data_IF_172328378265
#
_entry.id   IF_172328378265
#
_cell.length_a   1.000
_cell.length_b   1.000
_cell.length_c   1.000
_cell.angle_alpha   90.00
_cell.angle_beta   90.00
_cell.angle_gamma   90.00
#
_symmetry.space_group_name_H-M   'P 1'
#
loop_
_entity.id
_entity.type
_entity.pdbx_description
1 polymer ?
#
# COMPACT_ATOMS: atom_id res chain seq x y z
N UNK A 1 -35.92 -47.08 -19.57
CA UNK A 1 -35.96 -48.77 -18.85
C UNK A 1 -35.41 -48.87 -17.47
N UNK A 2 -36.52 -49.00 -16.62
CA UNK A 2 -36.25 -49.34 -14.80
C UNK A 2 -34.80 -48.68 -14.16
N UNK A 3 -35.36 -47.85 -13.37
CA UNK A 3 -35.85 -48.00 -12.15
C UNK A 3 -34.70 -48.54 -11.20
N UNK A 4 -33.79 -48.26 -10.43
CA UNK A 4 -34.03 -49.19 -9.29
C UNK A 4 -33.77 -47.70 -7.65
N UNK A 5 -34.13 -47.58 -6.87
CA UNK A 5 -34.34 -47.10 -5.79
C UNK A 5 -33.15 -47.91 -4.66
N UNK A 6 -32.46 -47.62 -4.07
CA UNK A 6 -32.10 -47.83 -2.71
C UNK A 6 -31.98 -46.89 -1.82
N UNK A 7 -32.92 -47.06 -0.46
CA UNK A 7 -33.41 -46.30 0.55
C UNK A 7 -32.34 -47.48 1.64
N UNK A 8 -31.67 -46.54 2.65
CA UNK A 8 -31.09 -47.53 3.69
C UNK A 8 -31.12 -46.58 5.13
N UNK A 9 -32.03 -46.82 5.56
CA UNK A 9 -32.29 -46.96 7.50
C UNK A 9 -31.25 -46.31 8.49
N UNK A 10 -32.33 -45.32 9.18
CA UNK A 10 -31.66 -44.94 9.80
C UNK A 10 -31.56 -45.92 11.57
N UNK A 11 -30.92 -46.29 12.27
CA UNK A 11 -30.24 -46.47 13.89
C UNK A 11 -30.27 -45.69 14.67
N UNK A 12 -31.09 -45.12 15.21
CA UNK A 12 -30.40 -44.50 16.48
C UNK A 12 -30.68 -45.53 17.84
N UNK A 13 -29.75 -45.14 18.61
CA UNK A 13 -29.39 -46.08 20.03
C UNK A 13 -29.08 -45.27 20.77
N UNK A 14 -30.05 -44.90 21.93
CA UNK A 14 -30.56 -44.38 22.93
C UNK A 14 -29.72 -45.66 24.20
N UNK A 15 -29.29 -44.57 24.76
CA UNK A 15 -28.61 -45.35 25.82
C UNK A 15 -29.09 -44.62 27.00
N UNK A 16 -30.00 -44.35 27.90
CA UNK A 16 -30.28 -43.48 29.21
C UNK A 16 -30.56 -45.09 30.11
N UNK A 17 -29.51 -44.55 31.13
CA UNK A 17 -29.85 -45.48 32.18
C UNK A 17 -28.51 -45.04 33.61
N UNK A 18 -28.82 -44.80 34.79
CA UNK A 18 -29.61 -44.37 35.58
C UNK A 18 -29.14 -44.11 37.19
N UNK A 19 -30.09 -43.12 37.96
CA UNK A 19 -29.28 -42.66 38.80
C UNK A 19 -28.58 -43.84 40.08
N UNK A 20 -28.10 -43.21 40.94
CA UNK A 20 -27.89 -44.10 42.08
C UNK A 20 -26.85 -43.12 43.50
N UNK A 21 -27.70 -42.58 44.11
CA UNK A 21 -27.76 -42.13 45.64
C UNK A 21 -26.86 -42.75 46.79
N UNK A 22 -25.87 -42.36 47.32
CA UNK A 22 -25.86 -42.48 49.11
C UNK A 22 -24.63 -41.93 49.38
N UNK A 23 -24.26 -40.33 49.78
CA UNK A 23 -23.77 -40.03 51.41
C UNK A 23 -22.82 -40.52 51.93
N UNK A 24 -21.92 -39.99 52.22
CA UNK A 24 -21.78 -39.03 53.30
C UNK A 24 -20.15 -38.80 53.52
N UNK A 25 -19.98 -37.46 54.05
CA UNK A 25 -18.86 -36.97 54.95
C UNK A 25 -17.36 -37.27 54.45
N UNK A 26 -16.58 -36.51 54.35
CA UNK A 26 -15.58 -35.39 55.56
C UNK A 26 -14.44 -35.08 54.79
N UNK A 27 -14.37 -33.76 55.14
CA UNK A 27 -13.50 -32.68 55.31
C UNK A 27 -12.32 -33.14 54.91
N UNK A 28 -11.06 -32.35 53.61
CA UNK A 28 -10.02 -31.80 53.72
C UNK A 28 -9.98 -30.93 52.41
N UNK A 29 -9.48 -29.40 52.89
CA UNK A 29 -9.02 -28.36 52.18
C UNK A 29 -7.99 -28.97 51.65
N UNK A 30 -8.56 -28.64 50.06
CA UNK A 30 -6.94 -28.84 48.95
C UNK A 30 -7.63 -27.58 47.73
N UNK A 31 -6.62 -26.42 47.85
CA UNK A 31 -6.63 -25.30 46.99
C UNK A 31 -6.18 -26.18 45.71
N UNK A 32 -6.89 -26.54 44.63
CA UNK A 32 -7.08 -26.45 43.50
C UNK A 32 -6.78 -24.79 42.91
N UNK A 33 -5.64 -24.77 42.86
CA UNK A 33 -5.14 -23.30 41.63
C UNK A 33 -6.10 -24.39 40.48
N UNK A 34 -7.43 -23.78 40.49
CA UNK A 34 -7.89 -23.51 38.97
C UNK A 34 -6.84 -23.18 37.94
N UNK A 35 -5.52 -23.13 37.39
CA UNK A 35 -5.26 -22.86 35.99
C UNK A 35 -6.49 -23.14 35.24
N UNK A 36 -7.36 -21.99 34.86
CA UNK A 36 -8.11 -21.52 33.69
C UNK A 36 -6.81 -21.47 32.47
N UNK A 37 -6.64 -22.78 31.98
CA UNK A 37 -6.40 -22.48 30.70
C UNK A 37 -7.05 -21.33 30.09
N UNK A 38 -6.54 -20.22 29.81
CA UNK A 38 -7.35 -19.29 28.95
C UNK A 38 -7.45 -19.68 27.35
N UNK A 39 -8.64 -19.41 27.14
CA UNK A 39 -8.96 -20.21 25.42
C UNK A 39 -7.79 -19.19 24.85
N UNK A 40 -7.63 -20.35 23.44
CA UNK A 40 -6.63 -19.94 22.76
C UNK A 40 -7.09 -19.04 21.64
N UNK A 41 -7.14 -17.67 21.03
CA UNK A 41 -7.54 -16.62 20.40
C UNK A 41 -7.19 -16.48 19.24
N UNK A 42 -7.73 -16.73 18.35
CA UNK A 42 -7.16 -16.98 16.45
C UNK A 42 -7.70 -15.51 15.85
N UNK A 43 -6.46 -14.47 15.49
CA UNK A 43 -6.64 -13.41 15.33
C UNK A 43 -6.57 -13.93 13.67
N UNK A 44 -7.11 -12.91 12.36
CA UNK A 44 -7.16 -13.37 11.03
C UNK A 44 -6.56 -12.10 10.45
N UNK A 45 -5.60 -12.11 9.75
CA UNK A 45 -4.66 -10.70 9.02
C UNK A 45 -4.50 -10.84 7.44
N UNK A 46 -5.26 -9.83 7.13
CA UNK A 46 -5.31 -9.90 5.60
C UNK A 46 -4.00 -9.17 5.13
N UNK A 47 -2.93 -10.01 4.06
CA UNK A 47 -1.94 -9.24 4.02
C UNK A 47 -1.72 -9.13 2.23
N UNK A 48 -1.82 -8.49 1.26
CA UNK A 48 -1.68 -8.54 -0.03
C UNK A 48 -0.31 -9.04 -0.58
N UNK A 49 -0.49 -9.85 -1.51
CA UNK A 49 0.72 -10.76 -2.25
C UNK A 49 1.53 -11.49 -1.32
N UNK A 50 1.09 -11.70 -0.08
CA UNK A 50 2.24 -12.63 0.79
C UNK A 50 2.26 -14.26 -0.02
N UNK A 51 1.45 -14.90 -0.53
CA UNK A 51 1.68 -16.19 -1.46
C UNK A 51 2.89 -15.99 -2.15
N UNK A 52 2.91 -14.77 -2.96
CA UNK A 52 3.72 -14.56 -4.00
C UNK A 52 4.85 -13.94 -3.59
N UNK A 53 4.73 -14.35 -1.82
CA UNK A 53 6.70 -13.88 -1.11
C UNK A 53 6.46 -12.22 -0.55
N UNK A 54 5.54 -11.40 -1.00
CA UNK A 54 5.42 -10.24 0.06
C UNK A 54 5.30 -10.67 1.27
N UNK A 55 6.66 -9.75 1.85
CA UNK A 55 6.97 -9.52 3.25
C UNK A 55 6.17 -11.02 4.26
N UNK A 56 6.08 -12.14 3.53
CA UNK A 56 6.64 -13.55 4.07
C UNK A 56 7.47 -13.77 5.15
N UNK A 57 8.50 -13.85 4.86
CA UNK A 57 9.80 -13.95 6.01
C UNK A 57 9.54 -13.26 6.83
N UNK A 58 9.09 -11.64 6.77
CA UNK A 58 9.18 -10.84 8.30
C UNK A 58 8.28 -11.21 8.55
N UNK A 59 6.64 -11.48 7.82
CA UNK A 59 6.09 -11.77 8.80
C UNK A 59 5.64 -13.01 9.82
N UNK A 60 6.36 -14.35 9.10
CA UNK A 60 6.50 -15.16 9.66
C UNK A 60 7.39 -15.51 10.81
N UNK A 61 8.05 -14.86 11.01
CA UNK A 61 9.27 -14.32 11.78
C UNK A 61 8.83 -13.44 13.14
N UNK A 62 7.73 -12.59 12.81
CA UNK A 62 7.49 -11.50 13.75
C UNK A 62 6.25 -12.30 14.40
N UNK A 63 5.53 -13.02 13.84
CA UNK A 63 4.56 -13.83 13.91
C UNK A 63 5.17 -14.60 15.30
N UNK A 64 5.99 -15.44 15.02
CA UNK A 64 6.27 -16.73 15.51
C UNK A 64 6.82 -15.76 17.18
N UNK A 65 7.60 -14.84 16.91
CA UNK A 65 7.77 -13.75 18.22
C UNK A 65 6.77 -13.78 19.10
N UNK A 66 5.62 -13.03 18.27
CA UNK A 66 4.62 -12.35 18.57
C UNK A 66 4.07 -13.76 20.01
N UNK A 67 3.78 -14.69 19.29
CA UNK A 67 2.67 -16.10 19.56
C UNK A 67 3.81 -16.32 21.19
N UNK A 68 4.94 -16.31 20.67
CA UNK A 68 5.73 -16.87 21.82
C UNK A 68 6.06 -15.99 23.13
N UNK A 69 5.38 -14.85 22.95
CA UNK A 69 5.02 -13.99 23.91
C UNK A 69 3.98 -13.55 24.76
N UNK A 70 2.79 -13.72 23.38
CA UNK A 70 1.70 -14.17 23.78
C UNK A 70 0.56 -15.86 23.41
N UNK A 71 1.43 -16.83 24.20
CA UNK A 71 0.70 -18.28 23.78
C UNK A 71 -0.54 -17.99 24.19
N UNK A 72 -1.63 -17.44 24.17
CA UNK A 72 -2.93 -17.52 24.87
C UNK A 72 -3.58 -16.52 22.95
N UNK A 73 -2.67 -16.26 22.24
CA UNK A 73 -2.92 -15.57 20.84
C UNK A 73 -2.65 -16.66 19.84
N UNK A 74 -3.32 -16.37 18.48
CA UNK A 74 -2.44 -17.02 17.42
C UNK A 74 -2.50 -16.29 15.91
N UNK A 75 -1.66 -16.18 15.14
CA UNK A 75 -2.18 -15.22 13.85
C UNK A 75 -2.03 -15.82 12.96
N UNK A 76 -3.22 -15.56 12.28
CA UNK A 76 -3.46 -16.73 10.79
C UNK A 76 -3.76 -15.43 10.03
N UNK A 77 -2.56 -16.09 8.72
CA UNK A 77 -2.48 -14.60 7.04
C UNK A 77 -3.21 -15.21 6.59
N UNK A 78 -4.46 -14.30 5.86
CA UNK A 78 -5.24 -14.77 4.12
C UNK A 78 -3.70 -14.03 3.68
N UNK A 79 -3.93 -14.47 2.70
CA UNK A 79 -3.47 -13.47 1.25
C UNK A 79 -4.26 -13.29 -0.03
N UNK A 80 -3.93 -11.89 -0.49
CA UNK A 80 -4.65 -11.84 -1.64
C UNK A 80 -3.86 -10.94 -2.57
N UNK A 81 -4.01 -10.78 -3.94
CA UNK A 81 -3.62 -10.07 -4.68
C UNK A 81 -3.78 -8.06 -4.39
N UNK A 82 -2.74 -7.57 -4.71
CA UNK A 82 -2.86 -6.43 -4.74
C UNK A 82 -3.88 -5.99 -5.41
N UNK A 83 -4.49 -6.25 -6.59
CA UNK A 83 -5.13 -5.79 -7.88
C UNK A 83 -6.67 -6.01 -7.30
N UNK A 84 -6.75 -7.15 -6.94
CA UNK A 84 -8.13 -7.56 -5.75
C UNK A 84 -8.21 -7.24 -4.51
N UNK A 85 -7.63 -6.33 -3.76
CA UNK A 85 -7.21 -6.53 -2.58
C UNK A 85 -9.12 -5.48 -1.47
N UNK A 86 -9.05 -4.42 -2.54
CA UNK A 86 -10.34 -3.89 -1.72
C UNK A 86 -11.84 -4.60 -2.47
N UNK A 87 -11.61 -5.29 -3.53
CA UNK A 87 -13.16 -6.24 -4.13
C UNK A 87 -13.04 -7.40 -2.81
N UNK A 88 -11.62 -7.84 -2.37
CA UNK A 88 -11.83 -9.13 -1.39
C UNK A 88 -12.24 -8.20 -0.09
N UNK A 89 -12.06 -7.22 0.60
CA UNK A 89 -11.90 -6.89 1.41
C UNK A 89 -13.70 -6.55 1.91
N UNK A 90 -14.33 -5.70 0.54
CA UNK A 90 -15.76 -5.92 0.66
C UNK A 90 -16.62 -6.88 0.74
N UNK A 91 -16.16 -7.99 -0.08
CA UNK A 91 -16.90 -9.38 -0.28
C UNK A 91 -16.79 -10.02 1.24
N UNK A 92 -15.48 -10.24 1.83
CA UNK A 92 -15.29 -10.45 2.98
C UNK A 92 -16.45 -10.25 4.51
N UNK A 93 -16.35 -8.46 4.47
CA UNK A 93 -17.14 -7.59 5.07
C UNK A 93 -18.30 -8.10 4.96
N UNK A 94 -19.24 -7.66 3.58
CA UNK A 94 -20.48 -8.47 3.60
C UNK A 94 -20.46 -9.71 4.26
N UNK A 95 -19.91 -10.81 3.70
CA UNK A 95 -20.21 -12.16 3.98
C UNK A 95 -19.66 -12.01 5.95
N UNK A 96 -19.75 -11.36 6.69
CA UNK A 96 -19.18 -10.98 7.87
C UNK A 96 -18.35 -12.22 8.39
N UNK A 97 -17.34 -12.30 7.17
CA UNK A 97 -15.88 -12.79 7.18
C UNK A 97 -14.78 -12.36 7.40
N UNK A 98 -15.03 -10.66 7.89
CA UNK A 98 -14.07 -9.87 7.54
C UNK A 98 -12.68 -10.06 8.17
N UNK A 99 -11.29 -10.38 8.05
CA UNK A 99 -10.07 -10.52 9.01
C UNK A 99 -10.46 -9.63 10.01
N UNK A 100 -9.23 -9.72 11.28
CA UNK A 100 -9.66 -8.55 12.36
C UNK A 100 -8.30 -7.80 12.10
N UNK A 101 -7.15 -7.88 11.09
CA UNK A 101 -6.70 -7.18 10.18
C UNK A 101 -6.51 -7.36 9.34
N UNK A 102 -6.21 -5.64 8.71
CA UNK A 102 -5.86 -5.81 7.02
C UNK A 102 -5.40 -4.69 6.68
N UNK A 103 -3.97 -5.20 5.73
CA UNK A 103 -2.89 -4.11 5.70
C UNK A 103 -3.73 -3.56 4.21
N UNK A 104 -3.70 -2.42 4.34
CA UNK A 104 -4.66 -1.43 3.64
C UNK A 104 -3.72 -0.02 2.94
N UNK A 105 -3.19 0.39 1.74
CA UNK A 105 -3.18 1.65 1.36
C UNK A 105 -3.49 2.68 1.95
N UNK A 106 -3.52 3.88 2.14
CA UNK A 106 -3.71 5.17 2.40
C UNK A 106 -4.98 5.58 1.83
N UNK A 107 -4.88 5.22 0.66
CA UNK A 107 -6.09 6.14 -0.13
C UNK A 107 -7.44 5.39 -0.18
N UNK A 108 -7.35 4.00 0.43
CA UNK A 108 -8.34 3.35 0.63
C UNK A 108 -9.22 3.46 2.20
N UNK A 109 -8.79 4.14 2.79
CA UNK A 109 -9.18 4.29 4.32
C UNK A 109 -10.58 5.09 3.84
N UNK A 110 -10.42 6.32 3.05
CA UNK A 110 -11.68 6.97 2.97
C UNK A 110 -12.93 5.92 3.02
N UNK A 111 -12.93 5.61 1.94
CA UNK A 111 -13.90 4.29 1.74
C UNK A 111 -14.14 3.57 1.93
N UNK A 112 -13.21 2.85 3.13
CA UNK A 112 -13.81 1.52 4.18
C UNK A 112 -13.97 2.22 5.43
N UNK A 113 -13.59 3.34 6.09
CA UNK A 113 -14.55 3.93 7.21
C UNK A 113 -15.68 4.61 6.74
N UNK A 114 -16.12 5.39 5.68
CA UNK A 114 -17.43 5.82 5.52
C UNK A 114 -18.45 4.85 5.16
N UNK A 115 -17.86 3.45 4.37
CA UNK A 115 -18.73 2.44 4.59
C UNK A 115 -18.75 1.69 5.94
N UNK A 116 -18.10 2.20 7.28
CA UNK A 116 -18.21 1.31 8.08
C UNK A 116 -17.58 0.01 8.36
N UNK A 117 -16.83 -0.48 7.40
CA UNK A 117 -15.89 -1.66 7.54
C UNK A 117 -14.64 -1.50 8.58
N UNK A 118 -14.30 -0.22 8.05
CA UNK A 118 -12.91 0.10 9.30
C UNK A 118 -13.32 0.98 10.62
N UNK A 119 -12.77 -0.25 11.99
CA UNK A 119 -12.51 0.45 13.15
C UNK A 119 -11.65 1.37 13.47
N UNK A 120 -12.58 2.73 14.49
CA UNK A 120 -11.72 3.87 14.67
C UNK A 120 -10.72 3.56 15.91
N UNK A 121 -9.19 3.49 15.63
CA UNK A 121 -8.61 3.33 16.99
C UNK A 121 -7.91 4.50 17.16
N UNK A 122 -8.81 5.57 17.32
CA UNK A 122 -8.23 6.64 17.57
C UNK A 122 -7.62 6.85 18.93
N UNK A 123 -8.82 6.17 20.32
CA UNK A 123 -8.77 5.60 21.54
C UNK A 123 -7.52 4.94 21.92
N UNK A 124 -7.26 4.09 20.81
CA UNK A 124 -6.58 2.83 21.52
C UNK A 124 -5.19 2.97 21.38
N UNK A 125 -4.52 3.71 20.88
CA UNK A 125 -3.59 4.52 20.73
C UNK A 125 -3.14 5.34 21.83
N UNK A 126 -2.20 5.12 22.48
CA UNK A 126 -1.79 5.91 24.00
C UNK A 126 -0.95 7.29 23.02
N UNK A 127 -0.70 8.24 23.81
CA UNK A 127 0.42 9.58 23.62
C UNK A 127 1.69 9.35 23.13
N UNK A 128 1.92 8.23 23.84
CA UNK A 128 3.41 7.96 23.83
C UNK A 128 3.67 7.26 22.83
N UNK A 129 2.91 6.35 22.64
CA UNK A 129 2.49 5.76 21.29
C UNK A 129 2.67 6.44 19.98
N UNK A 130 2.01 7.85 20.02
CA UNK A 130 1.47 8.18 18.75
C UNK A 130 2.98 9.44 18.51
N UNK A 131 3.50 9.21 19.49
CA UNK A 131 4.80 10.21 19.23
C UNK A 131 6.13 9.63 19.02
N UNK A 132 5.95 8.14 18.94
CA UNK A 132 7.30 7.53 18.16
C UNK A 132 6.99 7.38 17.24
N UNK A 133 5.76 7.69 16.63
CA UNK A 133 5.60 8.27 14.65
C UNK A 133 5.69 9.38 14.41
N UNK A 134 6.57 9.48 13.04
CA UNK A 134 6.41 10.85 12.34
C UNK A 134 5.05 11.24 11.99
N UNK A 135 4.87 12.71 12.42
CA UNK A 135 3.79 13.41 13.02
C UNK A 135 2.76 13.25 11.54
N UNK A 136 3.21 13.34 10.36
CA UNK A 136 2.89 13.59 8.96
C UNK A 136 2.34 12.28 8.36
N UNK A 137 3.18 11.09 8.94
CA UNK A 137 2.89 9.84 8.57
C UNK A 137 1.86 9.10 8.85
N UNK A 138 2.11 9.31 10.12
CA UNK A 138 1.01 8.89 11.22
C UNK A 138 -0.66 9.41 10.61
N UNK A 139 -0.16 10.81 10.46
CA UNK A 139 -1.39 11.67 9.80
C UNK A 139 -2.22 11.14 8.91
N UNK A 140 -1.62 10.19 7.82
CA UNK A 140 -1.58 9.61 6.61
C UNK A 140 -3.02 8.40 6.75
N UNK A 141 -2.87 8.19 8.33
CA UNK A 141 -3.92 7.06 8.78
C UNK A 141 -5.45 7.61 8.92
N UNK A 142 -5.32 8.96 9.13
CA UNK A 142 -6.29 9.85 9.60
C UNK A 142 -7.52 9.41 8.50
N UNK A 143 -8.70 10.09 8.83
CA UNK A 143 -10.25 10.27 7.55
C UNK A 143 -10.89 10.82 8.76
N UNK A 144 -11.28 11.68 8.66
CA UNK A 144 -12.10 12.96 9.27
C UNK A 144 -11.70 13.52 10.88
N UNK A 145 -10.04 13.11 10.82
CA UNK A 145 -10.04 13.20 12.44
C UNK A 145 -9.63 12.16 13.24
N UNK A 146 -10.02 10.71 12.79
CA UNK A 146 -9.94 10.03 13.00
C UNK A 146 -9.10 8.61 12.66
N UNK A 147 -8.66 7.91 13.27
CA UNK A 147 -7.34 6.82 13.25
C UNK A 147 -8.07 5.68 12.76
N UNK A 148 -7.82 5.37 11.92
CA UNK A 148 -8.15 4.09 11.05
C UNK A 148 -7.28 3.26 10.66
N UNK A 149 -5.87 3.71 10.50
CA UNK A 149 -4.75 2.87 9.89
C UNK A 149 -3.62 3.84 10.41
N UNK A 150 -2.92 2.79 10.86
CA UNK A 150 -1.50 2.59 11.51
C UNK A 150 -0.41 2.56 10.81
N UNK A 151 0.38 3.62 10.34
CA UNK A 151 1.87 3.00 9.16
C UNK A 151 2.41 1.73 9.54
N UNK A 152 2.49 1.14 8.33
CA UNK A 152 3.50 0.42 8.31
C UNK A 152 4.39 0.71 7.71
N UNK A 153 4.61 0.46 6.50
CA UNK A 153 5.52 1.45 5.12
C UNK A 153 5.39 2.43 4.85
N UNK A 154 6.43 3.29 4.57
CA UNK A 154 6.23 4.58 3.82
C UNK A 154 7.15 4.45 2.44
N UNK A 155 7.10 4.57 1.17
CA UNK A 155 7.55 4.79 0.05
C UNK A 155 7.56 6.03 -0.38
N UNK A 156 8.45 6.45 -1.06
CA UNK A 156 8.31 7.64 -1.74
C UNK A 156 9.19 7.39 -3.42
N UNK A 157 9.42 8.15 -4.29
CA UNK A 157 9.58 8.10 -5.61
C UNK A 157 11.22 9.03 -5.68
N UNK A 158 11.90 8.22 -6.80
CA UNK A 158 13.23 9.03 -7.26
C UNK A 158 13.03 8.84 -8.64
N UNK A 159 14.03 9.73 -9.60
CA UNK A 159 14.44 9.13 -10.83
C UNK A 159 15.42 8.68 -10.95
N UNK A 160 15.30 7.28 -11.67
CA UNK A 160 16.59 6.36 -12.01
C UNK A 160 16.84 6.50 -13.38
N UNK A 161 17.86 7.09 -13.36
CA UNK A 161 19.24 6.96 -14.75
C UNK A 161 20.15 6.52 -14.66
N UNK A 162 20.69 6.52 -16.04
CA UNK A 162 21.82 5.68 -16.56
C UNK A 162 22.99 6.77 -16.76
N UNK A 163 23.84 6.71 -15.99
CA UNK A 163 24.90 7.35 -15.41
C UNK A 163 26.20 7.70 -16.23
N UNK A 164 26.09 6.33 -17.39
CA UNK A 164 26.89 6.58 -18.38
C UNK A 164 25.84 6.98 -20.14
N UNK A 165 25.04 6.97 -19.66
CA UNK A 165 24.54 7.90 -20.87
C UNK A 165 23.87 9.70 -20.23
N UNK A 166 23.69 9.70 -18.87
CA UNK A 166 23.22 11.11 -18.41
C UNK A 166 24.38 11.52 -17.27
N UNK A 167 25.11 12.65 -17.50
CA UNK A 167 26.09 13.14 -17.12
C UNK A 167 25.57 13.33 -15.41
N UNK A 168 24.41 14.34 -15.69
CA UNK A 168 23.22 15.24 -14.83
C UNK A 168 22.36 14.86 -14.90
N UNK A 169 21.40 14.27 -13.83
CA UNK A 169 19.88 14.37 -13.40
C UNK A 169 19.55 15.50 -14.22
N UNK A 170 18.25 15.87 -14.32
CA UNK A 170 17.46 16.58 -15.41
C UNK A 170 16.72 17.49 -13.68
N UNK A 171 16.72 18.51 -13.30
CA UNK A 171 16.53 18.88 -12.10
C UNK A 171 14.60 19.53 -12.12
N UNK A 172 14.26 19.97 -13.63
CA UNK A 172 12.94 20.64 -13.94
C UNK A 172 12.43 19.86 -15.30
N UNK A 173 11.11 19.98 -15.03
CA UNK A 173 10.31 19.41 -16.57
C UNK A 173 10.97 19.56 -18.00
N UNK A 174 11.61 20.75 -18.52
CA UNK A 174 12.09 21.34 -19.05
C UNK A 174 13.27 21.12 -19.19
N UNK A 175 14.54 20.55 -18.39
CA UNK A 175 15.60 19.46 -19.09
C UNK A 175 15.05 17.81 -18.94
N UNK A 176 14.04 17.45 -18.59
CA UNK A 176 13.24 16.17 -18.39
C UNK A 176 12.88 16.03 -19.49
N UNK A 177 12.19 16.56 -20.27
CA UNK A 177 11.96 16.66 -21.76
C UNK A 177 12.85 16.46 -23.03
N UNK A 178 13.96 17.25 -22.62
CA UNK A 178 15.14 17.44 -23.35
C UNK A 178 16.12 16.20 -23.64
N UNK A 179 16.31 16.19 -21.93
CA UNK A 179 17.14 14.44 -21.72
C UNK A 179 16.41 13.22 -22.28
N UNK A 180 15.30 13.08 -22.14
CA UNK A 180 14.72 12.23 -22.79
C UNK A 180 14.12 12.13 -24.20
N UNK A 181 14.58 13.47 -25.16
CA UNK A 181 14.28 13.81 -26.27
C UNK A 181 15.77 13.01 -26.65
N UNK A 182 16.68 13.58 -26.16
CA UNK A 182 17.96 13.10 -26.77
C UNK A 182 18.65 11.67 -26.46
N UNK A 183 18.12 10.91 -25.74
CA UNK A 183 17.89 9.73 -25.46
C UNK A 183 16.97 8.79 -25.93
N UNK A 184 16.37 9.34 -26.43
CA UNK A 184 15.60 8.10 -27.26
C UNK A 184 15.73 7.93 -28.93
N UNK A 185 16.52 6.88 -29.02
CA UNK A 185 17.46 6.00 -30.33
C UNK A 185 16.95 4.78 -30.71
N UNK A 186 16.68 4.48 -31.57
CA UNK A 186 16.26 2.71 -31.87
C UNK A 186 15.78 2.10 -30.92
N UNK A 187 15.33 1.19 -30.16
CA UNK A 187 14.37 1.17 -29.41
C UNK A 187 14.78 1.51 -28.13
N UNK A 188 15.81 2.17 -27.54
CA UNK A 188 15.85 2.82 -26.16
C UNK A 188 14.68 4.10 -26.82
N UNK A 189 14.05 4.29 -25.13
CA UNK A 189 13.17 5.32 -24.69
C UNK A 189 13.90 6.20 -24.00
N UNK A 190 13.62 7.90 -24.10
CA UNK A 190 14.51 8.31 -22.81
C UNK A 190 13.67 8.15 -21.37
N UNK A 191 12.54 8.20 -21.35
CA UNK A 191 12.15 7.68 -20.03
C UNK A 191 10.83 7.39 -20.08
N UNK A 192 10.61 6.61 -18.90
CA UNK A 192 9.07 6.08 -18.81
C UNK A 192 8.39 6.49 -17.00
N UNK A 193 7.25 6.53 -17.68
CA UNK A 193 6.71 6.54 -16.31
C UNK A 193 5.39 5.43 -16.58
N UNK A 194 4.62 4.68 -15.64
CA UNK A 194 3.64 4.11 -15.80
C UNK A 194 2.25 4.63 -16.01
N UNK A 195 1.45 4.50 -16.43
CA UNK A 195 0.42 4.66 -16.81
C UNK A 195 -0.61 3.64 -17.01
N UNK A 196 -0.74 2.53 -16.31
CA UNK A 196 -1.35 1.23 -16.75
C UNK A 196 -2.73 1.34 -15.23
N UNK A 197 -3.19 0.63 -15.30
CA UNK A 197 -4.61 0.86 -14.06
C UNK A 197 -3.82 0.33 -13.06
N UNK A 198 -2.82 0.33 -12.97
CA UNK A 198 -2.41 -0.88 -11.58
C UNK A 198 -1.74 0.11 -10.75
N UNK A 199 -0.51 1.25 -11.48
CA UNK A 199 0.86 1.28 -11.10
C UNK A 199 0.78 2.69 -11.55
N UNK A 200 0.01 3.07 -12.30
CA UNK A 200 -0.26 4.59 -13.22
C UNK A 200 -0.65 5.97 -12.15
N UNK A 201 -1.49 6.07 -11.41
CA UNK A 201 -2.17 6.87 -10.50
C UNK A 201 -0.80 7.52 -9.47
N UNK A 202 -0.30 6.37 -8.82
CA UNK A 202 0.52 6.92 -7.99
C UNK A 202 1.74 7.77 -8.07
N UNK A 203 2.11 7.56 -9.83
CA UNK A 203 3.43 8.01 -10.29
C UNK A 203 2.64 9.15 -10.59
N UNK A 204 1.64 9.57 -11.67
CA UNK A 204 1.23 10.61 -12.46
C UNK A 204 0.86 11.90 -11.02
N UNK A 205 0.28 11.53 -10.04
CA UNK A 205 0.03 12.26 -8.66
C UNK A 205 1.38 13.47 -8.43
N UNK A 206 2.87 12.49 -8.41
CA UNK A 206 4.08 13.71 -8.44
C UNK A 206 3.88 15.08 -9.57
N UNK A 207 3.52 14.51 -10.34
CA UNK A 207 4.02 15.58 -11.39
C UNK A 207 2.24 16.47 -11.21
N UNK A 208 1.06 15.89 -11.09
CA UNK A 208 0.36 16.82 -10.09
C UNK A 208 0.55 17.79 -9.16
N UNK A 209 1.06 17.18 -8.55
CA UNK A 209 1.48 17.96 -7.09
C UNK A 209 2.48 18.88 -7.26
N UNK A 210 3.65 18.35 -8.55
CA UNK A 210 4.89 19.68 -8.72
C UNK A 210 4.18 20.79 -9.56
N UNK A 211 2.90 20.71 -10.25
CA UNK A 211 2.60 21.80 -11.47
C UNK A 211 1.14 22.26 -10.17
N UNK A 212 1.72 22.27 -8.98
CA UNK A 212 0.46 22.78 -7.48
C UNK A 212 -0.61 22.23 -7.88
N UNK A 213 -1.10 21.28 -8.94
CA UNK A 213 -2.63 20.83 -9.32
C UNK A 213 -2.27 19.86 -7.38
N UNK A 214 -4.67 19.75 -7.98
CA UNK A 214 -4.82 18.85 -6.71
C UNK A 214 -6.09 17.65 -7.04
N UNK A 215 -6.28 16.44 -6.63
CA UNK A 215 -7.56 15.68 -6.79
C UNK A 215 -8.72 16.16 -6.21
N UNK A 216 -8.81 16.50 -5.18
CA UNK A 216 -9.73 16.69 -4.31
C UNK A 216 -9.53 18.35 -3.48
N UNK A 217 -10.52 19.47 -2.92
CA UNK A 217 -10.63 20.51 -2.27
C UNK A 217 -10.36 20.34 -1.07
N UNK A 218 -10.90 21.26 -0.57
CA UNK A 218 -10.62 20.93 1.17
C UNK A 218 -11.65 20.45 2.07
N UNK A 219 -13.08 20.26 0.97
CA UNK A 219 -14.35 19.67 1.18
C UNK A 219 -13.96 18.18 0.65
N UNK A 220 -13.46 18.00 0.06
CA UNK A 220 -13.07 16.64 -0.34
C UNK A 220 -13.91 16.63 -1.95
N UNK A 221 -14.21 17.67 -2.73
CA UNK A 221 -14.87 17.36 -3.56
C UNK A 221 -13.51 17.25 -5.14
N UNK A 222 -14.10 16.68 -6.16
CA UNK A 222 -13.29 16.50 -7.45
C UNK A 222 -12.93 18.25 -7.66
N UNK A 223 -11.36 18.16 -8.17
CA UNK A 223 -11.09 19.51 -8.85
C UNK A 223 -9.89 18.81 -9.87
N UNK A 224 -10.25 18.09 -10.61
CA UNK A 224 -9.74 17.20 -11.21
C UNK A 224 -9.22 17.72 -12.37
N UNK A 225 -10.37 18.95 -13.34
CA UNK A 225 -10.16 19.49 -14.53
C UNK A 225 -9.63 20.68 -14.29
N UNK A 226 -8.89 20.89 -12.83
CA UNK A 226 -8.15 22.25 -13.20
C UNK A 226 -7.10 22.36 -13.79
N UNK A 227 -7.42 23.36 -14.07
CA UNK A 227 -6.03 24.65 -15.10
C UNK A 227 -4.24 24.06 -14.88
N UNK A 228 -4.18 23.80 -13.65
CA UNK A 228 -2.85 22.92 -13.05
C UNK A 228 -2.43 21.60 -13.72
N UNK A 229 -3.78 21.33 -13.76
CA UNK A 229 -3.73 19.36 -13.93
C UNK A 229 -3.67 19.37 -15.58
N UNK A 230 -5.01 20.16 -16.49
CA UNK A 230 -4.60 20.20 -17.61
C UNK A 230 -3.24 20.45 -17.68
N UNK A 231 -2.58 21.40 -17.52
CA UNK A 231 -1.25 21.91 -18.03
C UNK A 231 -0.28 21.03 -17.65
N UNK A 232 -0.31 19.15 -16.68
CA UNK A 232 0.67 18.76 -16.64
C UNK A 232 -0.02 17.47 -17.56
N UNK A 233 -1.06 17.38 -17.73
CA UNK A 233 -1.64 16.72 -18.90
C UNK A 233 -1.09 16.96 -20.34
N UNK A 234 -0.51 18.27 -20.63
CA UNK A 234 -0.30 19.29 -21.76
C UNK A 234 1.06 18.19 -22.09
N UNK A 235 2.04 18.23 -20.62
CA UNK A 235 2.94 18.06 -21.10
C UNK A 235 3.49 16.48 -20.77
N UNK A 236 2.70 15.80 -20.37
CA UNK A 236 2.59 14.61 -20.98
C UNK A 236 2.32 14.19 -22.11
N UNK A 237 1.28 14.89 -22.61
CA UNK A 237 1.29 14.84 -24.34
C UNK A 237 2.96 14.80 -24.86
N UNK A 238 3.52 16.21 -24.66
CA UNK A 238 4.90 15.93 -25.17
C UNK A 238 5.54 15.49 -24.43
N UNK A 239 5.95 14.47 -23.66
CA UNK A 239 6.39 13.48 -23.13
C UNK A 239 6.39 11.76 -24.16
N UNK A 240 4.91 12.02 -24.99
CA UNK A 240 4.47 10.89 -25.10
C UNK A 240 5.34 10.22 -26.03
N UNK A 241 6.05 10.84 -27.17
CA UNK A 241 7.09 10.76 -27.96
C UNK A 241 7.97 9.80 -27.35
N UNK A 242 8.70 9.90 -26.61
CA UNK A 242 9.61 9.75 -25.74
C UNK A 242 9.91 8.41 -24.64
N UNK A 243 8.39 7.84 -24.67
CA UNK A 243 7.90 6.87 -23.66
C UNK A 243 7.68 5.39 -24.48
N UNK A 244 7.85 4.59 -23.76
CA UNK A 244 7.29 3.64 -23.79
C UNK A 244 5.70 3.49 -24.37
N UNK A 245 4.78 2.56 -25.16
CA UNK A 245 3.82 2.64 -24.96
C UNK A 245 2.83 2.53 -23.97
N UNK A 246 2.32 3.98 -23.50
CA UNK A 246 1.13 4.44 -22.01
C UNK A 246 0.33 3.64 -21.69
N UNK A 247 -0.28 2.52 -22.72
CA UNK A 247 -1.63 1.85 -22.43
C UNK A 247 -0.72 1.13 -21.43
N UNK A 248 -0.17 0.30 -22.39
CA UNK A 248 0.08 -1.29 -21.96
C UNK A 248 1.98 -1.80 -20.68
N UNK A 249 2.47 -0.55 -20.93
CA UNK A 249 3.57 -0.66 -20.23
C UNK A 249 3.59 -0.15 -18.53
N UNK A 250 3.37 -1.45 -18.36
CA UNK A 250 3.39 -1.37 -16.58
C UNK A 250 5.26 -1.05 -16.15
N UNK A 251 4.82 -0.99 -14.68
CA UNK A 251 6.15 -0.86 -13.90
C UNK A 251 7.10 -1.46 -13.99
N UNK A 252 6.56 -2.39 -13.87
CA UNK A 252 7.39 -4.14 -14.00
C UNK A 252 8.33 -4.31 -15.51
N UNK A 253 7.07 -3.83 -16.33
CA UNK A 253 8.10 -3.39 -17.89
C UNK A 253 9.35 -2.67 -18.34
N UNK A 254 9.08 -0.88 -17.91
CA UNK A 254 9.63 -0.34 -17.23
C UNK A 254 11.44 -0.47 -16.68
N UNK A 255 10.81 -1.14 -15.07
CA UNK A 255 12.16 -2.08 -14.41
C UNK A 255 13.08 -2.70 -15.32
N UNK A 256 12.58 -3.60 -16.31
CA UNK A 256 13.14 -4.80 -17.24
C UNK A 256 13.72 -4.35 -18.07
N UNK A 257 12.66 -3.26 -18.86
CA UNK A 257 13.68 -2.49 -19.42
C UNK A 257 14.83 -1.56 -19.18
N UNK A 258 14.81 -1.09 -18.01
CA UNK A 258 16.02 -0.27 -17.94
C UNK A 258 17.69 -1.25 -17.64
N UNK A 259 17.15 -2.18 -16.99
CA UNK A 259 18.04 -3.50 -16.79
C UNK A 259 18.62 -4.03 -17.87
N UNK A 260 17.36 -4.14 -18.99
CA UNK A 260 17.99 -4.36 -20.63
C UNK A 260 18.62 -3.59 -21.40
N UNK A 261 18.91 -2.02 -20.88
CA UNK A 261 19.12 -0.97 -21.86
C UNK A 261 18.35 -0.54 -22.64
N UNK A 262 16.63 -0.59 -22.54
CA UNK A 262 15.95 -0.05 -23.69
C UNK A 262 15.74 0.87 -23.10
N UNK A 263 15.81 1.84 -22.01
CA UNK A 263 15.17 2.86 -21.25
C UNK A 263 16.27 3.31 -20.20
N UNK A 264 16.56 4.82 -20.68
CA UNK A 264 17.59 5.85 -19.77
C UNK A 264 16.78 6.35 -18.85
N UNK A 265 15.69 6.89 -18.54
CA UNK A 265 15.38 7.32 -17.19
C UNK A 265 14.10 6.73 -17.06
N UNK A 266 14.02 6.47 -15.92
CA UNK A 266 12.06 5.90 -14.96
C UNK A 266 11.98 6.85 -13.56
N UNK A 267 10.57 6.89 -13.45
CA UNK A 267 10.18 7.11 -12.03
C UNK A 267 10.12 5.56 -11.40
N UNK A 268 10.67 5.27 -9.77
CA UNK A 268 10.21 4.15 -8.98
C UNK A 268 10.76 4.43 -7.76
N UNK A 269 10.45 3.30 -6.59
CA UNK A 269 10.83 3.75 -5.57
C UNK A 269 11.95 2.85 -4.99
N UNK A 270 12.25 3.19 -3.50
CA UNK A 270 13.25 1.65 -2.86
C UNK A 270 13.03 0.22 -3.07
N UNK A 271 12.02 0.09 -3.66
CA UNK A 271 12.02 -1.58 -3.89
C UNK A 271 12.62 -2.25 -5.33
N UNK A 272 13.30 -1.07 -6.03
CA UNK A 272 14.07 -1.29 -6.76
C UNK A 272 15.95 -1.56 -6.83
N UNK A 273 16.01 -1.57 -5.71
CA UNK A 273 17.72 -1.42 -5.47
C UNK A 273 17.99 -3.18 -5.57
N UNK A 274 17.20 -3.98 -4.94
CA UNK A 274 17.37 -5.29 -5.22
C UNK A 274 17.68 -5.82 -7.02
N UNK A 275 16.59 -5.19 -7.40
CA UNK A 275 16.33 -5.81 -9.07
C UNK A 275 18.18 -4.91 -9.68
N UNK A 276 17.90 -3.49 -9.24
CA UNK A 276 19.01 -2.81 -10.24
C UNK A 276 20.42 -3.55 -9.45
N UNK A 277 20.57 -3.83 -8.32
CA UNK A 277 21.84 -4.43 -8.11
C UNK A 277 22.08 -5.58 -8.24
N UNK A 278 21.03 -6.47 -8.83
CA UNK A 278 21.18 -7.30 -9.47
C UNK A 278 21.46 -7.68 -11.58
N UNK A 279 20.41 -6.51 -11.57
CA UNK A 279 20.36 -6.51 -13.21
C UNK A 279 21.59 -5.27 -13.78
N UNK A 280 22.13 -4.53 -12.96
CA UNK A 280 22.99 -3.72 -13.23
C UNK A 280 24.06 -3.70 -13.12
N UNK A 281 24.91 -5.08 -12.84
CA UNK A 281 26.47 -5.06 -12.68
C UNK A 281 27.34 -4.46 -13.87
N UNK A 282 26.87 -4.27 -15.01
CA UNK A 282 27.77 -3.69 -16.18
C UNK A 282 27.05 -2.66 -16.76
N UNK A 283 26.34 -2.19 -15.94
CA UNK A 283 25.52 -0.94 -16.54
C UNK A 283 25.30 0.08 -15.17
N UNK A 284 26.12 1.10 -15.01
CA UNK A 284 25.73 2.38 -13.94
C UNK A 284 24.83 2.38 -14.28
N UNK A 285 24.24 2.73 -12.84
CA UNK A 285 22.94 3.99 -12.37
C UNK A 285 22.91 4.65 -11.33
N UNK A 286 22.04 5.90 -11.28
CA UNK A 286 22.04 6.69 -10.24
C UNK A 286 20.34 7.04 -10.21
N UNK A 287 20.48 7.38 -8.76
CA UNK A 287 18.99 7.63 -8.80
C UNK A 287 19.03 9.45 -8.05
N UNK A 288 18.01 10.15 -8.63
CA UNK A 288 17.84 11.46 -8.21
C UNK A 288 16.84 12.06 -7.44
N UNK A 289 16.96 12.97 -7.15
CA UNK A 289 15.06 13.73 -7.20
C UNK A 289 14.53 13.63 -8.14
N UNK A 290 13.12 13.51 -7.89
CA UNK A 290 12.10 13.86 -8.88
C UNK A 290 12.40 15.59 -9.57
N UNK A 291 12.70 15.47 -10.94
CA UNK A 291 11.86 17.19 -11.35
C UNK A 291 11.35 17.88 -11.33
N UNK A 292 11.57 19.09 -10.56
CA UNK A 292 10.25 20.06 -10.20
C UNK A 292 9.71 20.48 -11.52
N UNK A 293 8.55 20.74 -11.33
CA UNK A 293 7.53 21.66 -12.04
C UNK A 293 7.74 23.21 -11.57
N UNK A 294 6.52 23.61 -11.42
CA UNK A 294 6.43 24.99 -10.93
C UNK A 294 6.58 24.87 -9.40
N UNK A 295 7.05 23.69 -8.60
CA UNK A 295 7.58 23.67 -7.45
C UNK A 295 8.22 21.66 -7.05
N UNK A 296 8.86 21.50 -5.84
CA UNK A 296 9.22 20.37 -5.14
C UNK A 296 7.93 19.46 -5.51
N UNK A 297 7.65 18.50 -5.41
CA UNK A 297 6.46 17.55 -5.22
C UNK A 297 6.72 16.19 -5.15
N UNK A 298 6.53 15.35 -3.97
CA UNK A 298 6.48 13.68 -4.57
C UNK A 298 5.06 13.35 -3.37
N UNK A 299 4.62 12.08 -4.13
CA UNK A 299 3.35 10.96 -3.61
C UNK A 299 4.03 10.70 -2.69
N UNK A 300 3.45 11.21 -1.18
CA UNK A 300 3.83 10.10 -0.03
C UNK A 300 2.34 8.78 -0.16
N UNK A 301 2.69 7.43 -0.01
CA UNK A 301 2.55 5.97 -0.17
C UNK A 301 2.69 5.78 1.18
N UNK A 302 1.94 5.85 1.96
CA UNK A 302 1.35 4.68 3.09
C UNK A 302 1.04 3.08 2.70
N UNK A 303 1.11 2.55 3.39
CA UNK A 303 0.58 1.25 3.90
C UNK A 303 0.74 0.84 5.25
N UNK A 304 -0.64 0.80 5.48
CA UNK A 304 -1.07 0.95 6.99
C UNK A 304 -1.98 -0.67 7.86
N UNK A 305 -1.69 -1.00 8.49
CA UNK A 305 -2.43 -1.88 9.80
C UNK A 305 -3.76 -1.09 10.04
N UNK A 306 -4.70 -1.93 9.53
CA UNK A 306 -6.26 -1.24 9.95
C UNK A 306 -6.85 -2.46 10.46
N UNK A 307 -8.18 -2.37 11.11
CA UNK A 307 -8.92 -3.05 12.10
C UNK A 307 -9.94 -3.11 11.53
N UNK A 308 -10.76 -4.34 11.18
CA UNK A 308 -12.28 -4.32 11.12
C UNK A 308 -13.28 -4.28 12.04
N UNK A 309 -14.32 -3.38 12.23
CA UNK A 309 -15.30 -2.65 12.40
C UNK A 309 -16.20 -4.21 13.57
N UNK A 310 -16.60 -5.04 12.80
CA UNK A 310 -16.97 -6.40 13.22
C UNK A 310 -16.10 -7.60 13.50
N UNK A 311 -14.81 -6.97 14.14
CA UNK A 311 -13.65 -7.94 14.49
C UNK A 311 -14.52 -8.25 16.52
N UNK A 312 -14.29 -9.24 16.37
CA UNK A 312 -14.60 -10.14 17.79
C UNK A 312 -13.54 -9.78 18.85
N UNK A 313 -12.48 -9.55 18.35
CA UNK A 313 -11.04 -9.71 18.75
C UNK A 313 -10.12 -8.75 18.46
N UNK A 314 -10.80 -7.60 18.61
CA UNK A 314 -10.15 -5.89 18.81
C UNK A 314 -8.96 -6.03 19.49
N UNK A 315 -8.86 -6.57 20.85
CA UNK A 315 -7.78 -6.06 21.63
C UNK A 315 -6.40 -7.00 21.32
N UNK A 316 -7.14 -8.11 21.10
CA UNK A 316 -5.61 -9.22 20.64
C UNK A 316 -5.18 -8.48 19.41
N UNK A 317 -6.14 -8.38 18.35
CA UNK A 317 -5.65 -7.45 17.17
C UNK A 317 -4.99 -6.52 17.43
N UNK A 318 -5.08 -5.63 17.99
CA UNK A 318 -4.79 -4.28 18.31
C UNK A 318 -3.25 -4.27 19.41
N UNK A 319 -2.89 -5.33 20.37
CA UNK A 319 -1.50 -6.21 21.05
C UNK A 319 -0.73 -6.76 19.59
N UNK A 320 -1.24 -7.09 18.47
CA UNK A 320 -0.54 -7.76 17.62
C UNK A 320 0.32 -6.19 16.60
N UNK A 321 -0.67 -5.21 15.93
CA UNK A 321 -0.75 -4.45 16.05
C UNK A 321 0.67 -3.34 16.40
N UNK A 322 0.41 -3.06 18.08
CA UNK A 322 1.26 -3.11 18.41
C UNK A 322 2.83 -3.23 18.66
N UNK A 323 2.45 -4.86 18.74
CA UNK A 323 4.08 -5.65 18.40
C UNK A 323 4.01 -5.13 17.17
N UNK A 324 3.67 -4.81 16.37
CA UNK A 324 4.32 -4.57 14.62
C UNK A 324 4.99 -3.55 14.81
N UNK A 325 4.88 -2.73 15.61
CA UNK A 325 4.81 -1.16 15.55
C UNK A 325 6.04 -0.70 16.53
N UNK A 326 6.62 -1.69 16.97
CA UNK A 326 7.49 -2.03 17.91
C UNK A 326 9.13 -1.42 16.87
N UNK A 327 10.19 -0.41 17.47
CA UNK A 327 11.20 -0.21 16.29
C UNK A 327 11.85 -1.17 15.79
N UNK A 328 12.18 -2.46 16.80
CA UNK A 328 13.26 -3.77 16.06
C UNK A 328 12.32 -4.76 15.04
N UNK A 329 10.58 -4.53 15.18
CA UNK A 329 10.22 -4.94 14.36
C UNK A 329 10.17 -4.27 12.65
N UNK A 330 9.83 -2.76 13.37
CA UNK A 330 9.66 -2.19 12.46
C UNK A 330 10.88 -2.09 11.20
N UNK A 331 12.08 -2.04 11.92
CA UNK A 331 13.38 -2.19 10.86
C UNK A 331 13.49 -3.01 10.49
N UNK A 332 12.96 -4.07 10.70
CA UNK A 332 13.16 -5.56 9.51
C UNK A 332 12.15 -5.13 8.40
N UNK A 333 11.09 -4.67 8.81
CA UNK A 333 9.64 -4.40 7.62
C UNK A 333 10.42 -3.37 6.85
N UNK A 334 10.66 -2.49 7.26
CA UNK A 334 11.39 -1.02 6.78
C UNK A 334 12.70 -1.95 5.49
N UNK A 335 13.63 -2.54 6.16
CA UNK A 335 14.89 -3.14 5.39
C UNK A 335 14.03 -4.09 3.79
N UNK A 336 13.13 -4.79 4.38
CA UNK A 336 12.40 -6.08 3.62
C UNK A 336 12.50 -5.07 2.22
N UNK A 337 11.73 -3.88 2.01
CA UNK A 337 11.51 -3.03 0.34
C UNK A 337 11.87 -2.15 0.56
N UNK A 338 13.16 -1.71 1.12
CA UNK A 338 13.60 -0.02 0.49
C UNK A 338 12.57 0.74 1.25
N UNK A 339 11.85 0.33 2.26
CA UNK A 339 11.21 1.79 2.59
C UNK A 339 11.83 2.99 3.56
N UNK A 340 10.70 3.92 3.51
CA UNK A 340 11.34 5.13 4.52
C UNK A 340 10.88 4.58 6.26
N UNK A 341 11.19 5.06 6.84
CA UNK A 341 11.20 5.03 8.50
C UNK A 341 9.72 6.28 8.86
N UNK A 342 8.62 5.12 8.95
CA UNK A 342 7.88 5.98 10.28
C UNK A 342 7.89 6.21 11.21
N UNK A 343 9.16 5.63 11.89
CA UNK A 343 9.65 5.84 13.44
C UNK A 343 10.59 7.39 13.40
N UNK A 344 10.51 7.86 14.41
CA UNK A 344 11.43 8.99 14.61
C UNK A 344 12.68 8.32 15.01
N UNK A 345 13.15 7.68 15.77
CA UNK A 345 13.92 6.89 16.08
C UNK A 345 14.76 5.87 15.08
N UNK A 346 13.66 5.48 14.11
CA UNK A 346 14.33 5.03 13.38
C UNK A 346 15.29 5.52 12.17
N UNK A 347 14.65 6.76 11.55
CA UNK A 347 14.93 8.07 10.91
C UNK A 347 16.28 8.34 11.30
N UNK A 348 16.69 8.01 12.18
CA UNK A 348 18.51 8.64 12.73
C UNK A 348 19.27 7.68 12.05
N UNK A 349 18.70 6.28 11.23
CA UNK A 349 19.47 4.95 10.96
C UNK A 349 20.64 5.81 9.94
N UNK A 350 21.90 5.76 9.51
CA UNK A 350 22.62 6.33 8.75
C UNK A 350 22.48 5.55 7.15
N UNK A 351 21.81 4.61 7.36
CA UNK A 351 21.19 3.91 5.72
C UNK A 351 20.19 4.82 4.43
N UNK A 352 19.53 5.33 5.50
CA UNK A 352 18.85 6.42 4.68
C UNK A 352 19.82 7.85 4.42
N UNK A 353 20.76 7.77 4.56
CA UNK A 353 21.80 9.09 4.16
C UNK A 353 22.91 8.98 2.96
N UNK A 354 22.37 7.35 2.51
CA UNK A 354 23.72 7.04 1.33
C UNK A 354 23.39 7.34 -0.01
N UNK A 355 23.84 7.16 -1.38
CA UNK A 355 23.44 7.65 -2.90
C UNK A 355 21.98 7.21 -2.95
N UNK A 356 21.68 6.13 -2.72
CA UNK A 356 20.60 5.54 -3.42
C UNK A 356 19.36 6.29 -2.80
N UNK A 357 19.38 6.24 -1.17
CA UNK A 357 17.89 6.68 0.11
C UNK A 357 17.78 8.29 -0.19
N UNK A 358 19.25 8.93 -0.23
CA UNK A 358 19.32 9.98 0.21
C UNK A 358 18.16 11.21 -1.17
N UNK A 359 17.75 10.99 -2.30
CA UNK A 359 17.44 11.85 -3.05
C UNK A 359 15.94 11.73 -2.70
N UNK A 360 15.08 10.40 -2.64
CA UNK A 360 14.04 9.95 -2.23
C UNK A 360 13.84 10.28 -1.06
N UNK A 361 14.49 9.93 -0.10
CA UNK A 361 14.31 10.35 1.31
C UNK A 361 14.53 12.25 1.38
N UNK A 362 15.00 13.13 0.80
CA UNK A 362 15.22 14.32 1.13
C UNK A 362 13.50 15.24 -0.10
N UNK A 363 13.24 14.19 -1.14
CA UNK A 363 12.01 15.35 -1.57
C UNK A 363 10.71 14.68 -0.88
N UNK A 364 11.16 13.72 0.15
CA UNK A 364 9.96 13.80 1.13
C UNK A 364 9.59 15.22 2.17
N UNK A 365 10.54 15.90 2.03
CA UNK A 365 9.93 17.36 2.87
C UNK A 365 9.00 17.71 1.51
N UNK A 366 9.14 17.78 0.52
CA UNK A 366 7.92 18.29 0.09
C UNK A 366 6.60 16.98 -0.78
N UNK A 367 6.17 16.32 0.14
CA UNK A 367 6.12 15.12 -0.15
C UNK A 367 4.18 15.61 0.22
N UNK A 368 3.35 15.24 -0.73
CA UNK A 368 1.61 14.99 -0.31
C UNK A 368 1.30 13.74 -0.11
N UNK A 369 0.39 13.36 0.61
CA UNK A 369 -0.34 12.21 0.55
C UNK A 369 -1.26 11.71 -0.83
N UNK A 370 -1.45 10.74 -0.95
CA UNK A 370 -2.31 10.11 -1.55
C UNK A 370 -3.81 10.82 -1.21
N UNK A 371 -3.98 11.13 -2.51
CA UNK A 371 -5.95 11.66 -2.44
C UNK A 371 -6.65 11.00 -1.64
N UNK A 372 -7.36 11.27 -0.72
CA UNK A 372 -8.67 10.30 -0.25
C UNK A 372 -9.81 10.54 -0.81
N UNK A 373 -10.14 9.61 -1.67
CA UNK A 373 -11.37 9.95 -2.59
C UNK A 373 -12.29 9.04 -1.77
N UNK A 374 -13.50 9.25 -2.35
CA UNK A 374 -14.91 8.08 -2.16
C UNK A 374 -14.48 6.61 -2.66
N UNK A 375 -14.55 6.70 -3.44
CA UNK A 375 -13.78 5.18 -4.34
C UNK A 375 -12.83 5.48 -5.18
N UNK A 376 -11.81 4.50 -4.43
CA UNK A 376 -10.40 4.36 -5.63
C UNK A 376 -10.41 4.38 -6.50
N UNK A 377 -11.02 2.87 -6.55
CA UNK A 377 -11.15 1.93 -7.54
C UNK A 377 -11.95 2.80 -8.75
N UNK A 378 -12.70 3.83 -8.76
CA UNK A 378 -13.33 4.61 -9.64
C UNK A 378 -12.31 5.57 -10.25
N UNK A 379 -11.52 6.09 -8.78
CA UNK A 379 -11.13 7.42 -9.19
C UNK A 379 -9.45 6.84 -10.05
N UNK A 380 -9.16 5.73 -9.76
CA UNK A 380 -7.77 5.38 -10.44
C UNK A 380 -7.90 4.86 -12.12
N UNK A 381 -9.22 4.20 -12.15
CA UNK A 381 -9.85 4.18 -13.46
C UNK A 381 -9.67 5.04 -14.39
N UNK A 382 -10.83 5.75 -13.67
CA UNK A 382 -11.27 7.03 -14.59
C UNK A 382 -9.88 7.56 -15.15
N UNK A 383 -9.13 8.57 -13.90
CA UNK A 383 -8.17 9.03 -14.05
C UNK A 383 -7.10 8.78 -15.04
N UNK A 384 -6.64 7.21 -14.59
CA UNK A 384 -5.59 6.79 -15.27
C UNK A 384 -5.83 6.59 -16.87
N UNK A 385 -7.64 5.69 -17.42
CA UNK A 385 -8.17 6.37 -18.41
C UNK A 385 -7.94 7.41 -19.32
N UNK A 386 -8.05 9.05 -18.65
CA UNK A 386 -7.94 10.24 -19.13
C UNK A 386 -6.76 10.45 -19.32
N UNK A 387 -5.87 10.26 -18.62
CA UNK A 387 -4.16 10.05 -18.85
C UNK A 387 -3.93 9.67 -20.25
N UNK A 388 -4.19 8.28 -20.23
CA UNK A 388 -4.03 7.84 -21.61
C UNK A 388 -4.47 7.93 -22.88
N UNK A 389 -5.46 8.16 -23.08
CA UNK A 389 -6.48 9.49 -23.63
C UNK A 389 -5.77 10.41 -24.38
N UNK A 390 -5.21 11.16 -23.27
CA UNK A 390 -4.27 13.22 -23.43
C UNK A 390 -2.96 12.55 -23.61
N UNK A 391 -2.50 11.36 -23.56
CA UNK A 391 -1.19 11.14 -23.84
C UNK A 391 -1.00 10.51 -25.61
N UNK A 392 -2.04 9.47 -25.75
CA UNK A 392 -2.45 8.47 -27.10
C UNK A 392 -2.81 9.79 -27.99
N UNK A 393 -3.35 11.15 -27.70
CA UNK A 393 -4.12 11.72 -28.97
C UNK A 393 -5.13 11.93 -28.72
N UNK A 394 -6.08 10.76 -28.65
CA UNK A 394 -7.48 10.68 -28.48
C UNK A 394 -8.09 11.57 -27.85
N UNK A 395 -8.28 12.39 -27.23
CA UNK A 395 -8.86 13.65 -26.37
C UNK A 395 -7.78 14.33 -26.11
N UNK A 396 -8.50 16.06 -25.92
CA UNK A 396 -7.13 16.83 -25.97
C UNK A 396 -7.22 16.75 -24.40
N UNK A 397 -5.80 17.15 -23.38
CA UNK A 397 -5.79 17.04 -21.97
C UNK A 397 -7.12 17.54 -21.70
N UNK A 398 -8.10 18.70 -21.80
CA UNK A 398 -9.11 19.77 -21.14
C UNK A 398 -10.37 18.97 -21.17
N UNK A 399 -10.50 18.11 -22.41
CA UNK A 399 -11.56 17.22 -22.51
C UNK A 399 -11.42 15.60 -22.01
N UNK A 400 -10.21 15.30 -21.80
CA UNK A 400 -10.07 13.99 -21.02
C UNK A 400 -10.37 14.32 -19.41
N UNK A 401 -10.13 15.58 -18.74
CA UNK A 401 -10.07 15.56 -17.53
C UNK A 401 -11.17 16.01 -17.31
N UNK A 402 -12.29 16.74 -18.51
CA UNK A 402 -13.36 17.24 -17.91
C UNK A 402 -14.32 15.90 -17.62
N UNK A 403 -14.09 14.63 -18.95
CA UNK A 403 -15.02 13.79 -18.63
C UNK A 403 -14.56 12.50 -17.33
N UNK A 404 -13.49 12.82 -17.04
CA UNK A 404 -12.87 12.29 -15.89
C UNK A 404 -14.07 13.03 -14.73
N UNK A 405 -13.60 14.34 -14.39
CA UNK A 405 -14.20 14.92 -13.32
C UNK A 405 -16.17 14.75 -13.59
N UNK A 406 -16.86 14.52 -14.68
CA UNK A 406 -17.60 14.64 -14.71
C UNK A 406 -18.42 13.03 -14.64
N UNK A 407 -17.63 12.28 -14.27
CA UNK A 407 -17.57 10.85 -14.10
C UNK A 407 -18.11 10.20 -12.75
N UNK A 408 -16.80 11.01 -12.07
CA UNK A 408 -16.49 11.13 -10.96
C UNK A 408 -17.50 11.56 -9.83
N UNK A 409 -18.03 13.08 -10.14
CA UNK A 409 -18.98 13.89 -9.39
C UNK A 409 -20.40 13.15 -9.40
N UNK A 410 -20.87 12.02 -10.52
CA UNK A 410 -22.40 11.27 -9.92
C UNK A 410 -22.40 10.32 -8.67
#
# INVERSE_FOLDING_TARGET
MKKKFLAILLVFVLFLSACGNKSSDNSKDSNKDENKKEDVVTIHMLVPGYDQGYLKEQFTDAIGRFEKENPNIKVEVISAGWEELNSKVVQLYQAKKAPDIMLLGSRSLRQFSENGILEDMTSMMTDEQKADYIENVLDTGKVGGKQFGIPMALSSRGLFYRSDLIKEAPKNWEELLNVAKENTKGNMKGFAIPTDLTSGTDEILNFIYQNGGKIVDENGNFVINSKENVETLEFFKKLAAYVPDPVSTTRNDQSKMFVNNDLAMYISGGWEKETMDKGMDKTPYKVAMLPEGKQKGVTIVTDSYTMSSISEHKKEAFEFIKFMGKLENQKIITAAYGWFPILHKEAEDPKYADDFNKPMRDIMEFGTPEPQVPNWDDFNKSFTIAVQKAMTGQLSPQEALDNCQNELAK
#
